data_IF_796397783772
#
_entry.id   IF_796397783772
#
_cell.length_a   1.000
_cell.length_b   1.000
_cell.length_c   1.000
_cell.angle_alpha   90.00
_cell.angle_beta   90.00
_cell.angle_gamma   90.00
#
_symmetry.space_group_name_H-M   'P 1'
#
loop_
_entity.id
_entity.type
_entity.pdbx_description
1 polymer ?
#
# COMPACT_ATOMS: atom_id res chain seq x y z
N UNK A 1 -8.65 6.74 15.92
CA UNK A 1 -8.65 7.84 14.78
C UNK A 1 -7.22 6.79 14.85
N UNK A 2 -7.43 6.30 13.61
CA UNK A 2 -6.79 5.20 12.66
C UNK A 2 -5.71 6.54 12.65
N UNK A 3 -4.33 6.61 12.75
CA UNK A 3 -3.60 7.25 12.97
C UNK A 3 -2.34 7.07 11.39
N UNK A 4 -2.35 6.12 11.61
CA UNK A 4 -1.57 5.25 10.49
C UNK A 4 -1.79 5.04 9.38
N UNK A 5 -0.76 4.79 8.49
CA UNK A 5 -0.93 4.39 7.14
C UNK A 5 -0.97 3.36 6.77
N UNK A 6 -2.20 2.67 6.07
CA UNK A 6 -1.86 1.27 5.44
C UNK A 6 -0.59 1.13 4.81
N UNK A 7 -0.16 0.82 4.19
CA UNK A 7 0.71 0.23 3.20
C UNK A 7 1.05 -0.94 2.87
N UNK A 8 1.19 -1.67 1.40
CA UNK A 8 1.03 -2.80 1.04
C UNK A 8 1.87 -3.22 0.53
N UNK A 9 3.01 -2.10 -0.40
CA UNK A 9 4.21 -2.35 -1.14
C UNK A 9 5.11 -3.15 -1.11
N UNK A 10 5.23 -4.03 0.03
CA UNK A 10 5.71 -5.38 0.24
C UNK A 10 5.10 -6.71 -0.11
N UNK A 11 3.97 -6.29 0.13
CA UNK A 11 3.05 -7.79 -0.24
C UNK A 11 2.17 -7.30 -1.72
N UNK A 12 2.87 -6.78 -2.64
CA UNK A 12 2.11 -6.67 -4.02
C UNK A 12 2.45 -8.20 -4.87
N UNK A 13 3.27 -9.39 -4.65
CA UNK A 13 3.73 -10.12 -5.07
C UNK A 13 2.14 -10.86 -4.70
N UNK A 14 2.01 -10.99 -3.32
CA UNK A 14 0.98 -12.03 -2.60
C UNK A 14 -0.24 -11.32 -3.67
N UNK A 15 -0.50 -9.80 -3.35
CA UNK A 15 -1.93 -9.71 -3.84
C UNK A 15 -1.62 -9.66 -5.48
N UNK A 16 -0.80 -9.76 -6.39
CA UNK A 16 -0.89 -10.31 -7.57
C UNK A 16 -1.11 -11.88 -7.51
N UNK A 17 -0.62 -12.74 -6.82
CA UNK A 17 -1.06 -13.93 -6.76
C UNK A 17 -2.08 -14.30 -6.35
N UNK A 18 -3.21 -13.71 -5.67
CA UNK A 18 -4.73 -13.64 -5.52
C UNK A 18 -5.77 -13.96 -6.68
N UNK A 19 -4.92 -13.03 -7.69
CA UNK A 19 -5.81 -12.76 -9.02
C UNK A 19 -6.74 -11.69 -8.98
N UNK A 20 -6.50 -10.99 -8.67
CA UNK A 20 -7.18 -9.56 -8.10
C UNK A 20 -6.96 -8.66 -9.33
N UNK A 21 -7.79 -8.27 -10.23
CA UNK A 21 -7.46 -7.80 -11.45
C UNK A 21 -7.53 -6.41 -11.40
N UNK A 22 -7.59 -5.85 -10.61
CA UNK A 22 -7.65 -4.26 -10.07
C UNK A 22 -7.67 -4.10 -8.16
N UNK A 23 -6.50 -2.69 -8.22
CA UNK A 23 -6.70 -2.00 -6.93
C UNK A 23 -7.08 -0.89 -6.88
N UNK A 24 -7.71 -0.55 -5.83
CA UNK A 24 -7.92 1.56 -5.54
C UNK A 24 -7.02 1.31 -3.97
N UNK A 25 -5.82 2.50 -4.48
CA UNK A 25 -4.98 3.13 -3.87
C UNK A 25 -5.98 4.30 -3.22
N UNK A 26 -6.51 4.37 -1.58
CA UNK A 26 -6.74 5.56 -1.09
C UNK A 26 -5.98 6.31 -0.31
N UNK A 27 -5.81 7.55 -1.37
CA UNK A 27 -4.87 8.99 -1.20
C UNK A 27 -5.94 9.75 -0.22
N UNK A 28 -7.19 9.70 0.00
CA UNK A 28 -8.03 10.67 0.54
C UNK A 28 -7.33 11.84 1.52
N UNK A 29 -7.88 12.87 1.79
CA UNK A 29 -6.92 14.06 1.58
C UNK A 29 -5.69 14.28 1.88
N UNK A 30 -5.03 13.99 0.65
CA UNK A 30 -3.53 13.85 0.05
C UNK A 30 -3.86 15.05 -1.22
N UNK A 31 -2.46 15.77 -0.91
CA UNK A 31 -1.90 16.33 -2.34
C UNK A 31 -2.37 15.64 -3.57
N UNK A 32 -2.67 16.70 -4.43
CA UNK A 32 -2.71 15.77 -6.36
C UNK A 32 -1.44 15.50 -6.36
N UNK A 33 0.04 15.81 -6.12
CA UNK A 33 1.14 15.53 -6.05
C UNK A 33 1.28 14.35 -5.48
N UNK A 34 1.24 14.33 -3.99
CA UNK A 34 1.22 12.83 -2.99
C UNK A 34 0.59 11.62 -3.89
N UNK A 35 -0.55 12.09 -4.11
CA UNK A 35 -1.45 11.06 -4.44
C UNK A 35 -0.95 10.88 -5.91
N UNK A 36 -0.86 11.29 -7.22
CA UNK A 36 0.32 10.97 -8.31
C UNK A 36 1.87 10.38 -7.69
N UNK A 37 2.24 10.63 -7.14
CA UNK A 37 3.79 9.87 -6.65
C UNK A 37 3.38 8.48 -6.24
N UNK A 38 2.55 8.09 -4.96
CA UNK A 38 1.93 6.83 -4.82
C UNK A 38 1.36 5.86 -5.71
N UNK A 39 0.51 6.55 -6.43
CA UNK A 39 -0.08 5.70 -7.51
C UNK A 39 1.14 5.02 -8.63
N UNK A 40 1.90 6.27 -8.94
CA UNK A 40 3.06 6.00 -9.74
C UNK A 40 3.63 4.80 -9.25
N UNK A 41 4.40 4.84 -7.75
CA UNK A 41 5.31 3.83 -7.16
C UNK A 41 4.57 2.37 -7.48
N UNK A 42 3.14 2.38 -6.89
CA UNK A 42 2.50 1.08 -6.95
C UNK A 42 1.86 0.47 -8.39
N UNK A 43 1.42 1.75 -9.38
CA UNK A 43 2.07 1.34 -11.04
C UNK A 43 3.04 0.45 -11.12
N UNK A 44 4.11 0.87 -10.14
CA UNK A 44 6.02 0.15 -10.84
C UNK A 44 5.55 -1.32 -10.20
N UNK A 45 5.62 -1.35 -9.06
CA UNK A 45 4.83 -2.72 -8.27
C UNK A 45 4.75 -3.93 -8.86
N UNK A 46 3.41 -3.37 -9.12
CA UNK A 46 1.84 -4.19 -9.74
C UNK A 46 2.35 -4.41 -11.35
N UNK A 47 3.22 -3.92 -12.32
CA UNK A 47 3.71 -4.58 -13.33
C UNK A 47 3.71 -5.91 -13.52
N UNK A 48 3.21 -6.57 -14.35
CA UNK A 48 3.61 -8.31 -14.39
C UNK A 48 4.85 -8.27 -14.52
N UNK A 49 5.87 -7.50 -15.47
CA UNK A 49 7.33 -7.99 -15.27
C UNK A 49 8.14 -7.11 -14.35
N UNK A 50 7.84 -6.81 -13.03
CA UNK A 50 8.15 -6.28 -12.00
C UNK A 50 9.94 -6.76 -11.94
N UNK A 51 10.85 -5.45 -12.28
CA UNK A 51 12.00 -5.91 -11.64
C UNK A 51 12.13 -4.92 -10.92
N UNK A 52 11.60 -4.21 -10.47
CA UNK A 52 11.77 -2.86 -9.58
C UNK A 52 12.05 -3.85 -7.56
N UNK A 53 12.54 -3.37 -7.05
CA UNK A 53 13.11 -3.37 -6.20
C UNK A 53 12.26 -2.54 -4.88
N UNK A 54 11.15 -3.66 -4.84
CA UNK A 54 10.56 -3.22 -3.47
C UNK A 54 10.79 -2.39 -2.25
N UNK A 55 12.15 -2.84 -2.29
CA UNK A 55 12.83 -2.22 -0.89
C UNK A 55 12.44 -0.78 -1.01
N UNK A 56 13.33 -0.03 -2.19
CA UNK A 56 13.92 0.96 -2.72
C UNK A 56 12.56 1.65 -2.60
N UNK A 57 11.37 1.43 -3.79
CA UNK A 57 9.93 1.62 -3.50
C UNK A 57 9.70 1.96 -1.81
N UNK A 58 9.55 1.50 -1.29
CA UNK A 58 9.36 1.40 0.22
C UNK A 58 9.87 2.41 0.54
N UNK A 59 11.39 2.59 0.67
CA UNK A 59 11.93 3.94 0.76
C UNK A 59 11.70 5.40 0.56
N UNK A 60 11.46 4.66 -0.63
CA UNK A 60 10.08 6.17 -1.49
C UNK A 60 9.08 6.45 -0.66
N UNK A 61 8.18 5.54 -0.73
CA UNK A 61 6.87 5.88 0.41
C UNK A 61 7.34 6.72 1.67
N UNK A 62 8.50 5.88 2.66
CA UNK A 62 8.57 6.03 3.66
C UNK A 62 9.05 7.78 3.90
N UNK A 63 9.84 8.26 2.72
CA UNK A 63 10.42 9.87 2.41
C UNK A 63 9.26 10.71 2.21
N UNK A 64 8.16 10.22 1.79
CA UNK A 64 7.04 11.41 1.38
C UNK A 64 5.83 11.05 1.99
N UNK A 65 5.78 10.02 3.19
CA UNK A 65 4.81 9.84 3.90
C UNK A 65 4.85 10.53 5.63
N UNK A 66 4.15 11.62 5.33
CA UNK A 66 3.35 12.29 6.83
C UNK A 66 2.99 11.50 8.28
N UNK A 67 2.82 10.30 7.83
CA UNK A 67 2.22 9.37 8.86
C UNK A 67 2.98 8.06 9.46
N UNK A 68 2.96 7.22 9.98
CA UNK A 68 3.62 6.14 10.71
C UNK A 68 2.66 5.01 9.12
N UNK A 69 3.97 4.48 8.64
CA UNK A 69 3.40 3.29 7.78
C UNK A 69 2.70 1.74 8.87
N UNK A 70 1.80 1.29 8.73
CA UNK A 70 1.70 0.42 8.92
C UNK A 70 1.34 -0.75 8.09
N UNK A 71 1.03 -2.05 8.36
CA UNK A 71 0.87 -3.21 7.85
C UNK A 71 -0.27 -4.39 8.96
N UNK A 72 -0.53 -3.67 10.12
CA UNK A 72 -1.30 -4.68 11.32
C UNK A 72 -2.32 -5.04 11.11
N UNK A 73 -3.54 -4.08 10.17
CA UNK A 73 -4.70 -4.87 10.28
C UNK A 73 -4.51 -5.76 9.06
N UNK A 74 -3.59 -6.10 8.38
CA UNK A 74 -3.71 -6.90 7.36
C UNK A 74 -2.99 -8.27 7.89
N UNK A 75 -2.00 -7.93 8.57
CA UNK A 75 -1.78 -9.61 9.26
C UNK A 75 -2.35 -9.59 10.46
N UNK A 76 -2.66 -9.04 11.15
CA UNK A 76 -3.79 -9.66 12.07
C UNK A 76 -5.07 -10.06 11.47
N UNK A 77 -5.25 -9.71 10.40
CA UNK A 77 -6.82 -9.57 10.13
C UNK A 77 -7.77 -8.11 10.88
N UNK A 78 -8.45 -7.89 10.22
CA UNK A 78 -9.51 -6.63 10.97
C UNK A 78 -10.40 -7.72 11.87
N UNK A 79 -10.31 -7.34 13.06
CA UNK A 79 -11.20 -7.81 14.19
C UNK A 79 -12.29 -7.26 13.86
N UNK A 80 -12.97 -7.85 13.50
CA UNK A 80 -14.87 -7.03 12.25
C UNK A 80 -15.48 -7.97 13.71
N UNK A 81 -15.72 -7.20 14.93
CA UNK A 81 -16.77 -7.95 15.30
C UNK A 81 -16.52 -9.00 15.92
N UNK A 82 -16.96 -8.80 17.59
CA UNK A 82 -16.78 -10.21 18.10
C UNK A 82 -17.69 -10.97 17.51
N UNK A 83 -17.49 -12.26 17.22
CA UNK A 83 -18.24 -13.76 17.31
C UNK A 83 -19.29 -13.45 18.35
N UNK A 84 -20.43 -13.05 17.98
CA UNK A 84 -21.91 -13.20 18.79
C UNK A 84 -21.87 -14.81 19.18
#
# INVERSE_FOLDING_TARGET
INKDCLCLIDEVELIKDTGVNSCIIDCRFSSPQYSSTIVSLYSQALKEDNTYDLNLLKEQIKNITLSRLNKGNFINGRIHEKSC
#
